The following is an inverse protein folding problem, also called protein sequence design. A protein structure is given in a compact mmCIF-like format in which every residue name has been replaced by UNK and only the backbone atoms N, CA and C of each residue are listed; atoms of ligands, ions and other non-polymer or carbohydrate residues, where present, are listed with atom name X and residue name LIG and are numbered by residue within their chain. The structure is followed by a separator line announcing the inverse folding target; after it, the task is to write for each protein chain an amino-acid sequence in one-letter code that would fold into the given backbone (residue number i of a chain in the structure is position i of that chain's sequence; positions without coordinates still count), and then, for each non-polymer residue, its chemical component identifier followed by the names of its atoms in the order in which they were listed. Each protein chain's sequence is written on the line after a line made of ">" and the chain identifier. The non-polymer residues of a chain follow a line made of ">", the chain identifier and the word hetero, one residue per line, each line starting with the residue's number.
data_IF_826351872792
#
_entry.id   IF_826351872792
#
_cell.length_a   1.000
_cell.length_b   1.000
_cell.length_c   1.000
_cell.angle_alpha   90.00
_cell.angle_beta   90.00
_cell.angle_gamma   90.00
#
_symmetry.space_group_name_H-M   'P 1'
#
loop_
_entity.id
_entity.type
_entity.pdbx_description
1 polymer ?
#
# COMPACT_ATOMS: atom_id res chain seq x y z
N UNK A 1 12.78 27.66 -2.04
CA UNK A 1 11.72 27.46 -1.14
C UNK A 1 10.45 27.05 -2.38
N UNK A 2 10.78 26.91 -3.06
CA UNK A 2 9.40 26.97 -4.30
C UNK A 2 9.37 25.34 -5.11
N UNK A 3 9.63 24.23 -4.41
CA UNK A 3 9.96 22.94 -5.10
C UNK A 3 8.87 21.82 -4.33
N UNK A 4 8.38 22.42 -3.34
CA UNK A 4 7.82 21.69 -2.58
C UNK A 4 6.33 21.24 -2.87
N UNK A 5 5.51 22.44 -3.35
CA UNK A 5 4.02 22.90 -3.47
C UNK A 5 4.02 21.90 -5.36
N UNK A 6 4.68 21.64 -5.93
CA UNK A 6 4.87 21.47 -7.36
C UNK A 6 4.25 19.77 -7.79
N UNK A 7 4.48 18.94 -6.90
CA UNK A 7 4.40 17.40 -7.77
C UNK A 7 3.88 16.73 -6.57
N UNK A 8 2.88 17.03 -6.30
CA UNK A 8 1.87 16.39 -5.30
C UNK A 8 1.50 14.96 -6.10
N UNK A 9 1.30 14.74 -7.71
CA UNK A 9 1.27 13.61 -8.15
C UNK A 9 2.34 12.38 -8.02
N UNK A 10 3.67 13.36 -8.35
CA UNK A 10 4.97 12.49 -7.65
C UNK A 10 5.06 12.31 -7.09
N UNK A 11 4.57 12.79 -5.85
CA UNK A 11 5.27 12.27 -4.40
C UNK A 11 3.60 10.72 -3.96
N UNK A 12 2.57 11.03 -4.98
CA UNK A 12 1.98 9.91 -4.24
C UNK A 12 1.74 8.82 -4.97
N UNK A 13 2.83 8.77 -6.23
CA UNK A 13 3.50 8.00 -7.29
C UNK A 13 4.30 7.15 -6.42
N UNK A 14 5.41 8.02 -5.96
CA UNK A 14 5.91 7.28 -4.99
C UNK A 14 6.03 6.61 -3.59
N UNK A 15 4.58 7.42 -2.94
CA UNK A 15 4.33 6.62 -2.00
C UNK A 15 3.72 5.15 -1.94
N UNK A 16 2.99 4.93 -3.71
CA UNK A 16 2.31 3.91 -3.85
C UNK A 16 3.65 2.64 -4.26
N UNK A 17 4.28 3.78 -5.11
CA UNK A 17 5.26 2.57 -5.09
C UNK A 17 6.33 2.20 -4.00
N UNK A 18 6.07 2.75 -3.11
CA UNK A 18 7.38 2.42 -2.03
C UNK A 18 6.50 1.22 -1.20
N UNK A 19 5.48 1.55 -1.27
CA UNK A 19 4.44 0.23 -0.47
C UNK A 19 4.38 -0.95 -1.63
N UNK A 20 3.97 -0.92 -2.74
CA UNK A 20 4.38 -2.04 -3.69
C UNK A 20 5.97 -2.87 -3.55
N UNK A 21 6.60 -2.33 -3.80
CA UNK A 21 7.50 -2.44 -3.41
C UNK A 21 8.32 -3.48 -2.44
N UNK A 22 7.43 -2.77 -1.18
CA UNK A 22 7.82 -3.54 0.11
C UNK A 22 6.85 -4.64 0.33
N UNK A 23 6.39 -4.72 -0.08
CA UNK A 23 4.74 -5.64 -0.65
C UNK A 23 5.57 -7.15 -0.94
N UNK A 24 5.79 -6.79 -2.64
CA UNK A 24 6.32 -7.32 -3.41
C UNK A 24 7.79 -8.18 -2.84
N UNK A 25 8.79 -7.01 -2.07
CA UNK A 25 9.90 -8.20 -0.98
C UNK A 25 9.85 -9.18 -0.10
N UNK A 26 8.57 -8.82 0.35
CA UNK A 26 8.14 -10.01 1.24
C UNK A 26 7.39 -10.66 0.83
N UNK A 27 6.71 -11.31 -0.29
CA UNK A 27 6.06 -12.15 -1.45
C UNK A 27 6.99 -13.00 -1.63
N UNK A 28 8.64 -11.84 -2.75
CA UNK A 28 9.58 -12.61 -2.85
C UNK A 28 10.58 -13.44 -1.71
N UNK A 29 10.32 -12.80 -0.75
CA UNK A 29 11.53 -13.69 0.36
C UNK A 29 10.65 -14.83 0.94
N UNK A 30 9.10 -14.83 0.91
CA UNK A 30 8.49 -16.16 1.11
C UNK A 30 8.39 -16.80 -0.03
N UNK A 31 8.65 -16.77 -1.62
CA UNK A 31 8.78 -17.45 -2.70
C UNK A 31 7.39 -17.93 -2.49
N UNK A 32 6.11 -16.51 -2.55
CA UNK A 32 5.03 -16.33 -3.06
C UNK A 32 4.75 -15.88 -4.39
N UNK A 33 4.11 -16.51 -5.26
CA UNK A 33 4.29 -16.13 -6.75
C UNK A 33 3.40 -15.26 -6.85
N UNK A 34 3.62 -13.70 -7.44
CA UNK A 34 2.45 -12.82 -8.27
C UNK A 34 2.72 -12.26 -9.55
N UNK A 35 1.86 -11.84 -10.14
CA UNK A 35 1.80 -11.70 -12.09
C UNK A 35 2.41 -10.14 -11.78
N UNK A 36 3.54 -9.79 -12.56
CA UNK A 36 3.45 -8.24 -13.06
C UNK A 36 2.44 -7.11 -13.52
N UNK A 37 1.99 -8.06 -14.23
CA UNK A 37 1.02 -7.82 -15.48
C UNK A 37 -0.24 -7.88 -15.14
N UNK A 38 -0.77 -8.56 -14.20
CA UNK A 38 -2.23 -8.68 -13.90
C UNK A 38 -2.62 -8.42 -12.27
N UNK A 39 -1.87 -8.50 -11.00
CA UNK A 39 -1.78 -8.21 -9.88
C UNK A 39 -1.43 -7.11 -9.49
N UNK A 40 -2.52 -5.83 -9.00
CA UNK A 40 -2.81 -4.35 -8.48
C UNK A 40 -2.61 -4.54 -6.93
N UNK A 41 -2.12 -3.28 -6.57
CA UNK A 41 -1.61 -3.10 -5.00
C UNK A 41 -2.47 -3.75 -4.20
N UNK A 42 -4.19 -3.42 -4.16
CA UNK A 42 -4.63 -4.39 -3.63
C UNK A 42 -4.74 -5.75 -3.73
N UNK A 43 -5.05 -6.37 -4.79
CA UNK A 43 -4.18 -8.19 -4.82
C UNK A 43 -2.51 -8.42 -4.36
N UNK A 44 -1.86 -8.16 -4.57
CA UNK A 44 -0.26 -7.99 -3.98
C UNK A 44 -0.49 -7.72 -2.23
N UNK A 45 -1.07 -6.91 -1.67
CA UNK A 45 -1.34 -6.40 -0.37
C UNK A 45 -2.17 -7.95 0.17
N UNK A 46 -3.44 -7.89 -0.59
CA UNK A 46 -4.20 -9.41 -0.27
C UNK A 46 -3.55 -10.50 0.19
N UNK A 47 -2.49 -11.22 -1.14
CA UNK A 47 -1.71 -12.23 -0.92
C UNK A 47 -0.58 -11.96 0.29
N UNK A 48 -0.01 -10.88 0.64
CA UNK A 48 0.85 -10.45 1.66
C UNK A 48 0.24 -10.44 3.08
N UNK A 49 -1.07 -10.46 3.16
CA UNK A 49 -2.23 -10.38 4.62
C UNK A 49 -1.90 -11.88 4.71
N UNK A 50 -2.48 -13.04 4.01
CA UNK A 50 -2.11 -14.49 3.74
C UNK A 50 -1.27 -14.97 4.70
N UNK A 51 -0.17 -14.98 3.89
CA UNK A 51 1.27 -14.94 4.45
C UNK A 51 1.93 -14.31 5.83
N UNK A 52 0.96 -13.06 5.98
CA UNK A 52 1.51 -12.58 8.02
C UNK A 52 0.82 -12.78 8.03
N UNK A 53 -0.47 -12.99 8.04
CA UNK A 53 -1.63 -13.93 9.18
C UNK A 53 -2.25 -12.27 9.79
N UNK A 54 -2.40 -12.07 8.61
CA UNK A 54 -2.95 -10.16 9.19
C UNK A 54 -4.53 -10.29 8.29
N UNK A 55 -4.87 -11.31 7.68
CA UNK A 55 -6.17 -11.68 7.50
C UNK A 55 -7.27 -11.45 8.47
N UNK A 56 -8.16 -10.19 8.26
CA UNK A 56 -9.32 -9.73 9.64
C UNK A 56 -10.05 -11.16 10.02
N UNK A 57 -10.24 -12.18 8.63
CA UNK A 57 -11.16 -13.14 9.12
C UNK A 57 -10.32 -14.57 9.71
N UNK A 58 -9.19 -14.33 10.19
CA UNK A 58 -8.31 -14.81 10.79
C UNK A 58 -7.82 -14.66 12.36
N UNK A 59 -8.81 -13.45 12.98
CA UNK A 59 -8.72 -12.62 14.43
C UNK A 59 -9.96 -13.21 15.06
N UNK A 60 -9.59 -13.23 16.37
CA UNK A 60 -11.02 -12.81 17.03
C UNK A 60 -11.35 -11.64 17.55
N UNK A 61 -10.96 -10.64 17.66
CA UNK A 61 -10.79 -9.52 18.26
C UNK A 61 -11.11 -8.60 17.47
N UNK A 62 -12.78 -8.33 17.40
CA UNK A 62 -13.41 -7.32 16.55
C UNK A 62 -12.66 -6.23 16.43
N UNK A 63 -12.02 -5.54 17.18
CA UNK A 63 -11.15 -4.40 17.49
C UNK A 63 -10.21 -4.16 16.14
N UNK A 64 -8.97 -5.28 16.47
CA UNK A 64 -8.22 -5.79 15.50
C UNK A 64 -8.59 -5.95 13.93
N UNK A 65 -9.85 -6.23 14.09
CA UNK A 65 -10.48 -6.92 12.16
C UNK A 65 -10.38 -5.12 11.71
N UNK A 66 -11.32 -4.83 12.86
CA UNK A 66 -11.80 -3.24 12.36
C UNK A 66 -10.59 -2.21 11.86
N UNK A 67 -9.41 -2.50 12.58
CA UNK A 67 -8.45 -1.92 11.70
C UNK A 67 -7.29 -2.37 10.60
N UNK A 68 -7.73 -3.63 10.79
CA UNK A 68 -7.12 -4.35 9.41
C UNK A 68 -8.35 -4.74 8.39
N UNK A 69 -9.14 -4.31 8.54
CA UNK A 69 -9.83 -3.53 7.59
C UNK A 69 -9.53 -1.91 7.08
N UNK A 70 -10.05 -1.38 7.92
CA UNK A 70 -9.33 0.01 7.33
C UNK A 70 -7.90 -0.10 6.74
N UNK A 71 -6.98 -0.81 6.95
CA UNK A 71 -5.77 -1.14 6.15
C UNK A 71 -6.01 -1.80 4.60
N UNK A 72 -7.03 -2.95 4.72
CA UNK A 72 -7.45 -2.94 3.39
C UNK A 72 -8.43 -1.50 2.56
N UNK A 73 -8.92 -1.12 2.94
CA UNK A 73 -9.03 0.46 2.45
C UNK A 73 -8.19 1.16 2.22
N UNK A 74 -7.22 1.88 3.52
CA UNK A 74 -6.16 2.42 2.69
C UNK A 74 -5.57 2.56 1.42
N UNK A 75 -4.81 1.21 1.27
CA UNK A 75 -4.78 0.46 0.23
C UNK A 75 -5.06 0.60 -1.16
N UNK A 76 -6.41 -0.16 -1.11
CA UNK A 76 -7.49 0.16 -2.46
C UNK A 76 -7.32 1.57 -2.62
N UNK A 77 -7.64 2.79 -1.54
CA UNK A 77 -7.05 3.87 -1.91
C UNK A 77 -5.98 4.40 -2.74
N UNK A 78 -5.34 4.00 -2.50
CA UNK A 78 -3.68 4.36 -2.73
C UNK A 78 -3.54 3.85 -4.13
N UNK A 79 -3.82 2.63 -4.16
CA UNK A 79 -3.90 1.83 -5.85
C UNK A 79 -4.91 2.72 -6.63
N UNK A 80 -6.07 3.00 -6.64
CA UNK A 80 -6.63 4.07 -7.24
C UNK A 80 -6.43 5.13 -7.70
N UNK A 81 -5.27 5.97 -6.49
CA UNK A 81 -5.14 7.36 -6.71
C UNK A 81 -4.05 7.47 -7.58
N UNK A 82 -2.76 6.13 -7.91
CA UNK A 82 -2.42 6.09 -8.78
C UNK A 82 -2.16 5.74 -9.86
N UNK A 83 -3.44 4.58 -10.47
CA UNK A 83 -4.37 4.03 -11.49
C UNK A 83 -4.91 5.70 -12.29
N UNK A 84 -5.60 6.59 -11.01
CA UNK A 84 -6.02 7.92 -12.21
C UNK A 84 -5.04 9.00 -12.49
N UNK A 85 -4.09 8.92 -11.60
CA UNK A 85 -2.65 9.75 -11.89
C UNK A 85 -2.04 9.29 -13.28
N UNK A 86 -2.20 8.00 -12.90
CA UNK A 86 -1.18 7.23 -14.34
C UNK A 86 -2.20 7.10 -15.60
N UNK A 87 -3.43 6.97 -15.93
CA UNK A 87 -4.55 6.91 -16.92
C UNK A 87 -4.90 8.41 -17.45
N UNK A 88 -3.65 8.96 -18.35
CA UNK A 88 -3.70 10.12 -18.90
C UNK A 88 -5.10 10.63 -20.35
N UNK A 89 -5.78 9.42 -20.25
CA UNK A 89 -7.06 9.43 -21.37
C UNK A 89 -8.13 9.81 -20.85
N UNK A 90 -8.36 9.85 -19.36
CA UNK A 90 -9.77 10.17 -19.25
C UNK A 90 -10.08 11.69 -19.58
N UNK A 91 -10.67 12.51 -19.80
CA UNK A 91 -11.20 13.80 -19.94
C UNK A 91 -10.62 14.75 -18.58
N UNK A 92 -10.04 15.72 -18.94
CA UNK A 92 -9.20 16.42 -17.82
C UNK A 92 -10.20 17.29 -17.37
N UNK A 93 -11.53 17.64 -17.66
CA UNK A 93 -12.87 18.37 -17.09
C UNK A 93 -13.16 18.48 -15.65
N UNK A 94 -13.40 16.98 -15.25
CA UNK A 94 -13.93 16.44 -14.27
C UNK A 94 -12.72 15.89 -13.25
N UNK A 95 -11.47 15.76 -13.49
CA UNK A 95 -10.51 15.68 -11.96
C UNK A 95 -10.14 16.71 -11.67
N UNK A 96 -10.10 16.62 -10.06
CA UNK A 96 -9.69 17.73 -8.88
C UNK A 96 -8.42 16.91 -8.44
N UNK A 97 -7.30 18.39 -9.24
CA UNK A 97 -5.90 17.61 -8.97
C UNK A 97 -5.69 17.12 -7.40
N UNK A 98 -4.44 16.29 -6.86
CA UNK A 98 -4.62 16.40 -5.48
C UNK A 98 -3.54 16.99 -5.53
N UNK A 99 -3.98 18.06 -4.17
CA UNK A 99 -3.45 19.18 -3.29
C UNK A 99 -2.39 18.76 -2.65
N UNK A 100 -1.20 19.39 -1.91
CA UNK A 100 0.00 18.65 -0.92
C UNK A 100 -0.36 18.32 0.11
N UNK A 101 -1.46 18.00 0.89
CA UNK A 101 -2.08 17.83 2.00
C UNK A 101 -2.19 16.22 1.65
N UNK A 102 -3.19 15.99 -0.01
CA UNK A 102 -3.75 14.48 0.06
C UNK A 102 -2.35 13.96 -0.15
N UNK A 103 -1.23 14.43 -1.01
CA UNK A 103 0.01 13.97 -1.00
C UNK A 103 0.86 13.55 0.40
N UNK A 104 0.97 14.59 1.21
CA UNK A 104 1.46 14.00 2.43
C UNK A 104 0.37 13.10 3.39
N UNK A 105 -0.67 13.07 3.20
CA UNK A 105 -1.17 12.07 3.44
C UNK A 105 -1.20 10.40 3.13
N UNK A 106 -1.13 10.60 1.99
CA UNK A 106 -0.71 9.53 0.76
C UNK A 106 0.79 8.75 1.31
N UNK A 107 2.13 9.77 1.09
CA UNK A 107 3.09 9.24 2.10
C UNK A 107 2.64 8.79 3.41
N UNK A 108 2.55 9.39 4.38
CA UNK A 108 2.55 8.77 5.63
C UNK A 108 1.29 7.59 5.92
N UNK A 109 0.41 7.33 5.09
CA UNK A 109 -0.23 6.11 5.38
C UNK A 109 0.50 4.68 4.47
N UNK A 110 1.35 5.12 3.71
CA UNK A 110 2.29 4.13 2.64
C UNK A 110 3.40 4.14 3.47
N UNK A 111 4.09 5.13 4.07
CA UNK A 111 5.20 4.61 5.18
C UNK A 111 5.05 4.17 6.04
N UNK A 112 3.66 4.29 7.15
CA UNK A 112 2.82 3.64 8.36
C UNK A 112 2.96 2.13 7.83
N UNK A 113 2.31 1.99 6.30
CA UNK A 113 1.72 0.20 6.36
C UNK A 113 3.25 -0.31 5.94
N UNK A 114 3.93 0.47 4.76
CA UNK A 114 5.24 -0.25 4.81
C UNK A 114 6.23 -1.12 5.98
N UNK A 115 6.49 0.40 7.20
CA UNK A 115 6.72 0.06 8.22
C UNK A 115 6.48 -0.80 9.08
N UNK A 116 4.73 -1.22 9.25
CA UNK A 116 4.04 -2.02 10.02
C UNK A 116 4.24 -3.61 9.17
N UNK A 117 4.28 -3.54 7.69
CA UNK A 117 4.29 -4.70 7.25
C UNK A 117 5.61 -5.39 7.47
N UNK A 118 6.99 -4.66 7.19
CA UNK A 118 8.16 -5.28 7.37
C UNK A 118 8.40 -5.78 8.72
N UNK A 119 8.07 -4.61 9.91
CA UNK A 119 7.86 -5.22 11.27
C UNK A 119 7.60 -6.54 11.67
N UNK A 120 6.14 -6.38 11.01
CA UNK A 120 5.47 -8.00 11.10
C UNK A 120 6.32 -9.43 10.51
N UNK A 121 6.80 -8.98 9.33
CA UNK A 121 7.39 -10.13 8.90
C UNK A 121 8.76 -10.32 9.63
N UNK A 122 9.76 -9.23 9.63
CA UNK A 122 10.71 -9.63 10.63
C UNK A 122 10.22 -10.61 11.57
N UNK A 123 9.33 -9.96 12.68
CA UNK A 123 9.08 -10.46 14.17
C UNK A 123 8.66 -12.19 14.00
N UNK A 124 7.93 -12.31 12.46
CA UNK A 124 8.06 -13.86 12.41
C UNK A 124 9.25 -14.85 11.83
N UNK A 125 9.52 -13.71 11.17
CA UNK A 125 11.25 -14.53 10.68
C UNK A 125 12.24 -15.25 11.93
N UNK A 126 11.94 -13.95 13.17
CA UNK A 126 12.94 -14.06 14.04
C UNK A 126 11.73 -15.38 15.19
N UNK A 127 10.56 -15.35 14.97
CA UNK A 127 10.40 -16.93 15.63
C UNK A 127 10.40 -17.81 14.68
N UNK A 128 10.81 -18.01 13.48
CA UNK A 128 10.84 -19.60 13.08
C UNK A 128 12.63 -19.69 13.07
N UNK A 129 13.33 -19.07 13.85
CA UNK A 129 14.78 -19.20 14.00
C UNK A 129 15.08 -19.27 15.41
N UNK A 130 14.10 -19.32 16.17
CA UNK A 130 14.12 -20.14 18.07
C UNK A 130 13.56 -21.29 18.12
#
# INVERSE_FOLDING_TARGET
>A
MARRDEDSEGAITIASTLLEQTIKFILESEKIEYSETVDDLPSLYKKTQAVLNLSPDGHTEEIFKQILRGCVSVVQGLGSLRNKDGDAHAPSTMRGKPSVRHAELSVNFSGTMANFLISTWMYRNKLLTK
#
